data_IF_168433511603
#
_entry.id   IF_168433511603
#
_cell.length_a   1.000
_cell.length_b   1.000
_cell.length_c   1.000
_cell.angle_alpha   90.00
_cell.angle_beta   90.00
_cell.angle_gamma   90.00
#
_symmetry.space_group_name_H-M   'P 1'
#
loop_
_entity.id
_entity.type
_entity.pdbx_description
1 polymer ?
#
# COMPACT_ATOMS: atom_id res chain seq x y z
N UNK A 1 12.11 17.40 -7.24
CA UNK A 1 11.92 16.43 -6.39
C UNK A 1 11.03 15.89 -5.68
N UNK A 2 10.15 17.01 -5.47
CA UNK A 2 8.61 16.58 -5.30
C UNK A 2 7.45 15.91 -5.90
N UNK A 3 7.63 15.25 -7.33
CA UNK A 3 7.17 14.10 -7.73
C UNK A 3 7.58 12.92 -7.32
N UNK A 4 8.67 12.74 -7.44
CA UNK A 4 9.89 11.51 -7.31
C UNK A 4 9.42 11.38 -5.52
N UNK A 5 9.55 12.16 -4.61
CA UNK A 5 8.68 12.31 -3.44
C UNK A 5 7.62 11.80 -3.28
N UNK A 6 6.90 12.49 -3.74
CA UNK A 6 5.69 11.68 -3.51
C UNK A 6 5.12 10.38 -4.11
N UNK A 7 5.44 10.20 -5.32
CA UNK A 7 5.80 8.88 -5.58
C UNK A 7 6.46 7.73 -5.13
N UNK A 8 7.43 7.92 -4.31
CA UNK A 8 8.09 6.66 -3.45
C UNK A 8 7.01 6.96 -2.59
N UNK A 9 6.47 7.58 -2.06
CA UNK A 9 6.01 7.68 -0.57
C UNK A 9 4.36 6.39 -1.15
N UNK A 10 3.37 6.88 -1.90
CA UNK A 10 2.25 6.61 -2.18
C UNK A 10 2.34 4.80 -2.90
N UNK A 11 3.60 5.06 -3.43
CA UNK A 11 4.21 3.06 -3.83
C UNK A 11 4.32 2.44 -2.80
N UNK A 12 4.63 3.15 -2.01
CA UNK A 12 5.05 2.17 -0.42
C UNK A 12 4.03 1.66 0.04
N UNK A 13 2.92 2.00 0.10
CA UNK A 13 1.34 1.36 0.78
C UNK A 13 0.73 0.11 0.00
N UNK A 14 1.24 0.22 -1.21
CA UNK A 14 0.39 -0.35 -2.85
C UNK A 14 0.52 -2.07 -1.98
N UNK A 15 1.69 -2.66 -1.19
CA UNK A 15 1.55 -3.56 -0.58
C UNK A 15 2.41 -4.26 0.69
N UNK A 16 2.49 -5.08 1.50
CA UNK A 16 3.04 -5.57 2.59
C UNK A 16 4.79 -5.32 2.49
N UNK A 17 5.30 -4.79 0.88
CA UNK A 17 6.58 -5.71 0.54
C UNK A 17 7.38 -3.99 0.64
N UNK A 18 6.17 -2.74 0.40
CA UNK A 18 6.30 -1.59 -0.28
C UNK A 18 6.97 -0.53 0.83
N UNK A 19 7.30 -1.50 1.87
CA UNK A 19 8.06 -0.66 3.58
C UNK A 19 8.03 -1.57 4.92
N UNK A 20 9.08 -0.78 5.67
CA UNK A 20 9.29 -1.62 6.70
C UNK A 20 8.32 -1.73 7.69
N UNK A 21 7.28 -0.64 7.84
CA UNK A 21 5.92 -0.70 8.92
C UNK A 21 5.16 -1.70 8.05
N UNK A 22 5.22 -2.00 6.89
CA UNK A 22 3.58 -2.88 6.52
C UNK A 22 4.50 -4.58 6.54
N UNK A 23 5.85 -4.89 6.36
CA UNK A 23 6.17 -5.89 6.38
C UNK A 23 6.31 -6.65 7.87
N UNK A 24 6.40 -5.67 8.57
CA UNK A 24 6.03 -5.98 10.35
C UNK A 24 4.64 -6.23 10.79
N UNK A 25 3.12 -5.46 10.21
CA UNK A 25 2.39 -5.95 10.23
C UNK A 25 1.62 -6.91 9.84
N UNK A 26 2.36 -7.52 8.37
CA UNK A 26 2.58 -8.58 7.80
C UNK A 26 2.76 -9.71 8.83
N UNK A 27 3.66 -9.57 9.20
CA UNK A 27 4.55 -10.78 10.13
C UNK A 27 3.95 -11.07 11.60
N UNK A 28 3.44 -9.85 12.13
CA UNK A 28 2.95 -10.07 13.38
C UNK A 28 1.62 -10.86 12.88
N UNK A 29 0.53 -10.40 11.47
CA UNK A 29 -0.77 -10.95 11.42
C UNK A 29 -0.08 -13.01 10.68
N UNK A 30 1.16 -12.95 10.72
CA UNK A 30 1.04 -14.29 10.29
C UNK A 30 1.51 -15.33 11.82
N UNK A 31 2.07 -14.67 12.40
CA UNK A 31 2.63 -15.00 13.99
C UNK A 31 1.37 -15.18 14.74
N UNK A 32 0.23 -14.64 14.49
CA UNK A 32 -1.39 -14.33 14.84
C UNK A 32 -2.22 -15.64 14.08
N UNK A 33 -1.53 -16.41 13.18
CA UNK A 33 -2.10 -17.40 12.56
C UNK A 33 -3.04 -17.10 11.00
N UNK A 34 -3.15 -15.19 11.35
CA UNK A 34 -3.97 -14.76 10.62
C UNK A 34 -3.46 -14.67 8.41
N UNK A 35 -4.01 -15.85 7.85
CA UNK A 35 -3.55 -15.76 6.51
C UNK A 35 -3.47 -14.64 5.99
N UNK A 36 -2.21 -14.30 5.27
CA UNK A 36 -1.66 -13.14 4.52
C UNK A 36 -2.22 -13.03 3.03
N UNK A 37 -2.85 -12.16 1.86
CA UNK A 37 -3.02 -12.76 0.52
C UNK A 37 -1.18 -12.74 -0.14
N UNK A 38 -1.47 -12.90 -1.12
CA UNK A 38 0.03 -12.91 -1.89
C UNK A 38 -0.14 -11.47 -2.76
N UNK A 39 0.95 -10.97 -2.65
CA UNK A 39 1.54 -9.70 -3.50
C UNK A 39 0.27 -9.21 -4.74
N UNK A 40 0.34 -9.84 -5.25
CA UNK A 40 -1.11 -9.23 -6.20
C UNK A 40 -2.14 -9.48 -5.33
N UNK A 41 -2.45 -10.31 -4.81
CA UNK A 41 -3.84 -10.52 -4.15
C UNK A 41 -4.26 -9.61 -3.23
N UNK A 42 -2.99 -8.82 -2.56
CA UNK A 42 -3.64 -7.30 -1.98
C UNK A 42 -3.49 -5.98 -2.93
N UNK A 43 -2.81 -6.16 -3.72
CA UNK A 43 -2.87 -5.31 -5.05
C UNK A 43 -4.15 -5.01 -5.46
N UNK A 44 -4.68 -6.51 -6.05
CA UNK A 44 -6.17 -6.28 -6.39
C UNK A 44 -7.15 -5.82 -5.49
N UNK A 45 -7.14 -7.01 -4.51
CA UNK A 45 -8.32 -6.49 -3.43
C UNK A 45 -8.56 -5.77 -2.43
N UNK A 46 -7.23 -4.98 -2.29
CA UNK A 46 -7.16 -3.60 -1.68
C UNK A 46 -6.28 -2.38 -1.98
N UNK A 47 -5.51 -2.58 -2.46
CA UNK A 47 -5.11 -1.37 -3.39
C UNK A 47 -5.61 -0.60 -4.14
N UNK A 48 -6.33 -1.46 -5.65
CA UNK A 48 -6.48 -1.19 -6.60
C UNK A 48 -7.93 -0.44 -5.95
N UNK A 49 -9.31 -1.45 -5.88
CA UNK A 49 -10.31 -0.59 -5.03
C UNK A 49 -10.23 1.00 -4.29
N UNK A 50 -9.47 0.57 -2.93
CA UNK A 50 -9.16 1.38 -2.05
C UNK A 50 -8.20 2.81 -1.91
N UNK A 51 -7.09 2.25 -2.28
CA UNK A 51 -5.98 3.44 -2.20
C UNK A 51 -5.62 3.90 -3.36
N UNK A 52 -5.96 3.54 -4.78
CA UNK A 52 -6.36 4.09 -6.09
C UNK A 52 -6.99 5.42 -6.52
N UNK A 53 -7.96 4.95 -6.18
CA UNK A 53 -9.24 6.50 -5.69
C UNK A 53 -9.26 7.07 -4.63
N UNK A 54 -8.49 6.73 -3.29
CA UNK A 54 -7.59 8.00 -2.70
C UNK A 54 -6.70 8.79 -3.65
N UNK A 55 -6.10 8.00 -4.03
CA UNK A 55 -4.67 8.86 -5.23
C UNK A 55 -5.30 9.80 -6.10
N UNK A 56 -6.01 9.17 -6.63
CA UNK A 56 -6.75 9.98 -7.39
C UNK A 56 -7.41 11.31 -6.99
N UNK A 57 -7.99 11.13 -6.14
CA UNK A 57 -8.80 11.89 -4.72
C UNK A 57 -7.87 13.51 -4.43
N UNK A 58 -6.45 12.99 -3.68
CA UNK A 58 -5.77 13.33 -3.31
C UNK A 58 -4.70 14.75 -4.56
N UNK A 59 -4.91 13.98 -5.82
CA UNK A 59 -4.04 14.51 -6.53
C UNK A 59 -4.85 15.75 -7.21
N UNK A 60 -6.14 15.28 -7.60
CA UNK A 60 -6.70 16.58 -7.79
C UNK A 60 -7.01 17.46 -6.99
N UNK A 61 -6.80 17.53 -5.29
CA UNK A 61 -7.52 18.03 -4.31
C UNK A 61 -5.67 19.16 -3.81
N UNK A 62 -4.69 18.56 -4.22
CA UNK A 62 -3.29 19.04 -3.82
C UNK A 62 -2.22 19.07 -4.84
N UNK A 63 -2.35 18.48 -5.78
CA UNK A 63 -1.34 18.85 -7.07
C UNK A 63 -2.10 19.28 -8.00
#
# INVERSE_FOLDING_TARGET
LLAISAGAVFMGANTYIGNAPNFMVKSISESSGIEMPSFFGYLFKWSLPILFPLFIIVTFLFF
#
